data_IF_787314688105
#
_entry.id   IF_787314688105
#
_cell.length_a   1.000
_cell.length_b   1.000
_cell.length_c   1.000
_cell.angle_alpha   90.00
_cell.angle_beta   90.00
_cell.angle_gamma   90.00
#
_symmetry.space_group_name_H-M   'P 1'
#
loop_
_entity.id
_entity.type
_entity.pdbx_description
1 polymer ?
#
# COMPACT_ATOMS: atom_id res chain seq x y z
N UNK A 1 -0.23 -10.18 8.72
CA UNK A 1 -0.02 -9.33 7.64
C UNK A 1 -0.58 -7.83 8.10
N UNK A 2 0.21 -6.92 7.50
CA UNK A 2 -0.69 -5.37 7.61
C UNK A 2 -1.88 -5.65 5.87
N UNK A 3 -3.33 -5.03 6.40
CA UNK A 3 -4.38 -5.19 5.51
C UNK A 3 -4.56 -3.90 5.23
N UNK A 4 -4.22 -2.91 4.11
CA UNK A 4 -4.76 -1.34 3.56
C UNK A 4 -5.53 -1.71 2.37
N UNK A 5 -6.36 -0.83 2.82
CA UNK A 5 -7.96 -1.49 1.82
C UNK A 5 -7.89 -0.39 0.73
N UNK A 6 -7.93 -1.03 -0.42
CA UNK A 6 -7.70 -0.42 -1.83
C UNK A 6 -9.06 0.36 -1.95
N UNK A 7 -10.23 0.65 -1.89
CA UNK A 7 -11.60 0.87 -2.49
C UNK A 7 -11.84 2.27 -2.66
N UNK A 8 -11.12 2.95 -1.94
CA UNK A 8 -11.36 4.60 -2.19
C UNK A 8 -10.33 5.25 -3.12
N UNK A 9 -10.43 5.09 -4.23
CA UNK A 9 -10.03 5.29 -5.37
C UNK A 9 -10.48 5.77 -6.12
N UNK A 10 -10.28 7.22 -6.57
CA UNK A 10 -10.61 8.17 -7.97
C UNK A 10 -10.62 6.82 -8.86
N UNK A 11 -10.55 6.06 -9.65
CA UNK A 11 -10.35 4.88 -10.55
C UNK A 11 -11.58 4.83 -10.34
N UNK A 12 -12.16 4.59 -9.66
CA UNK A 12 -13.28 3.65 -9.67
C UNK A 12 -14.37 4.76 -9.73
N UNK A 13 -15.31 4.80 -10.51
CA UNK A 13 -16.87 5.99 -11.00
C UNK A 13 -17.06 6.33 -9.69
N UNK A 14 -17.79 5.84 -8.68
CA UNK A 14 -18.75 6.46 -7.47
C UNK A 14 -17.79 6.61 -6.64
N UNK A 15 -16.47 6.28 -6.68
CA UNK A 15 -15.57 7.58 -6.18
C UNK A 15 -15.22 8.98 -6.20
N UNK A 16 -14.48 9.02 -7.95
CA UNK A 16 -14.54 9.91 -8.17
C UNK A 16 -15.57 11.09 -8.35
N UNK A 17 -16.74 10.69 -8.46
CA UNK A 17 -18.06 11.54 -8.72
C UNK A 17 -18.18 12.08 -7.37
N UNK A 18 -18.06 10.91 -6.29
CA UNK A 18 -17.67 11.94 -4.70
C UNK A 18 -17.22 12.98 -4.48
N UNK A 19 -15.89 12.71 -4.72
CA UNK A 19 -14.42 13.59 -4.74
C UNK A 19 -14.80 14.79 -5.21
N UNK A 20 -15.18 14.76 -6.55
CA UNK A 20 -15.60 16.27 -7.50
C UNK A 20 -16.84 16.91 -6.73
N UNK A 21 -17.90 16.22 -6.20
CA UNK A 21 -18.88 16.83 -5.54
C UNK A 21 -19.07 16.75 -4.19
N UNK A 22 -17.78 16.98 -3.70
CA UNK A 22 -17.66 16.91 -1.64
C UNK A 22 -18.84 15.78 -1.32
N UNK A 23 -19.12 14.82 -1.61
CA UNK A 23 -19.81 13.96 -1.12
C UNK A 23 -19.20 12.92 -0.43
N UNK A 24 -19.64 12.95 0.98
CA UNK A 24 -18.41 12.47 2.13
C UNK A 24 -19.38 11.07 2.23
N UNK A 25 -20.55 10.20 1.78
CA UNK A 25 -21.07 9.89 2.40
C UNK A 25 -20.70 8.18 1.67
N UNK A 26 -20.14 8.36 -0.09
CA UNK A 26 -19.99 6.97 -0.44
C UNK A 26 -18.59 6.94 0.11
N UNK A 27 -17.47 7.58 0.31
CA UNK A 27 -16.58 7.34 0.97
C UNK A 27 -16.60 7.06 2.43
N UNK A 28 -17.47 7.29 3.21
CA UNK A 28 -17.65 7.28 4.46
C UNK A 28 -18.16 5.72 5.09
N UNK A 29 -18.88 5.70 3.59
CA UNK A 29 -19.19 3.70 3.60
C UNK A 29 -18.60 2.92 3.51
N UNK A 30 -17.88 3.01 2.22
CA UNK A 30 -16.41 2.38 2.04
C UNK A 30 -15.45 2.18 3.24
N UNK A 31 -15.11 3.25 4.01
CA UNK A 31 -13.88 3.24 4.70
C UNK A 31 -14.55 2.08 6.02
N UNK A 32 -15.71 2.47 6.33
CA UNK A 32 -16.78 2.23 7.63
C UNK A 32 -16.39 -0.14 7.45
N UNK A 33 -16.47 -0.36 5.56
CA UNK A 33 -16.83 -1.76 4.95
C UNK A 33 -15.55 -1.90 5.15
N UNK A 34 -14.85 -1.63 4.74
CA UNK A 34 -13.08 -1.64 4.57
C UNK A 34 -12.62 -2.09 5.93
N UNK A 35 -12.70 -1.09 7.15
CA UNK A 35 -12.82 -1.68 8.34
C UNK A 35 -13.32 -2.37 9.25
N UNK A 36 -14.49 -3.17 8.76
CA UNK A 36 -14.98 -3.73 9.42
C UNK A 36 -14.91 -5.44 8.72
N UNK A 37 -14.25 -4.96 7.73
CA UNK A 37 -13.81 -6.39 6.81
C UNK A 37 -12.38 -6.52 7.11
N UNK A 38 -11.66 -6.20 8.13
CA UNK A 38 -10.37 -6.43 8.89
C UNK A 38 -9.17 -5.20 8.36
N UNK A 39 -9.58 -4.29 7.45
CA UNK A 39 -8.53 -3.38 7.10
C UNK A 39 -7.75 -2.94 8.45
N UNK A 40 -6.17 -2.75 8.59
CA UNK A 40 -5.66 -1.50 9.57
C UNK A 40 -5.45 -0.75 9.31
N UNK A 41 -5.61 -0.25 7.67
CA UNK A 41 -5.03 1.22 7.07
C UNK A 41 -5.92 1.36 5.46
N UNK A 42 -6.93 2.64 5.96
CA UNK A 42 -7.61 2.55 4.89
C UNK A 42 -6.99 3.58 3.43
N UNK A 43 -6.73 3.17 2.48
CA UNK A 43 -6.24 3.80 1.39
C UNK A 43 -7.26 4.93 0.77
N UNK A 44 -6.47 6.18 0.81
CA UNK A 44 -7.00 6.85 -0.04
C UNK A 44 -6.60 7.91 -1.29
N UNK A 45 -6.76 7.23 -2.43
CA UNK A 45 -6.15 7.97 -3.35
C UNK A 45 -7.60 8.78 -4.71
N UNK A 46 -6.72 9.91 -4.66
CA UNK A 46 -7.43 11.16 -5.16
C UNK A 46 -6.23 11.18 -6.95
N UNK A 47 -5.40 10.33 -7.13
CA UNK A 47 -4.83 10.64 -8.38
C UNK A 47 -3.92 11.91 -8.22
N UNK A 48 -3.52 12.36 -9.18
CA UNK A 48 -2.23 13.90 -9.12
C UNK A 48 -3.02 14.59 -8.80
N UNK A 49 -4.53 15.01 -8.65
CA UNK A 49 -5.21 16.31 -8.48
C UNK A 49 -4.73 17.21 -8.56
N UNK A 50 -4.12 17.92 -9.38
CA UNK A 50 -2.99 19.30 -9.92
C UNK A 50 -3.95 20.47 -10.10
N UNK A 51 -4.95 20.30 -10.56
CA UNK A 51 -5.48 21.65 -9.54
C UNK A 51 -6.21 22.01 -8.38
N UNK A 52 -6.74 20.96 -7.29
CA UNK A 52 -7.46 21.23 -6.20
C UNK A 52 -7.02 19.95 -4.93
N UNK A 53 -5.95 19.60 -5.42
CA UNK A 53 -5.20 18.32 -4.76
C UNK A 53 -5.05 18.74 -2.94
N UNK A 54 -4.59 19.91 -2.37
CA UNK A 54 -4.67 20.00 -0.91
C UNK A 54 -5.84 20.55 -0.73
N UNK A 55 -6.57 20.94 -1.40
CA UNK A 55 -7.96 20.97 -0.36
C UNK A 55 -8.94 19.74 -0.35
N UNK A 56 -8.64 19.35 -1.45
CA UNK A 56 -9.53 17.90 -1.87
C UNK A 56 -8.93 16.60 -0.62
N UNK A 57 -7.57 16.72 -0.34
CA UNK A 57 -6.82 15.65 0.32
C UNK A 57 -7.26 15.83 1.79
N UNK A 58 -6.75 17.25 1.94
CA UNK A 58 -7.29 17.73 3.50
C UNK A 58 -8.82 17.43 4.03
N UNK A 59 -10.02 17.76 2.98
CA UNK A 59 -11.26 17.28 2.89
C UNK A 59 -11.58 15.75 3.43
N UNK A 60 -10.78 14.81 2.51
CA UNK A 60 -11.05 13.19 2.24
C UNK A 60 -10.35 12.34 3.72
N UNK A 61 -9.42 12.87 3.95
CA UNK A 61 -8.86 12.90 5.16
C UNK A 61 -10.16 13.38 6.51
N UNK A 62 -10.20 14.47 6.82
CA UNK A 62 -10.99 14.76 7.74
C UNK A 62 -12.53 14.04 7.52
N UNK A 63 -12.89 13.93 6.63
CA UNK A 63 -14.22 13.27 6.81
C UNK A 63 -14.06 11.69 6.53
N UNK A 64 -13.19 10.75 6.25
CA UNK A 64 -12.74 9.45 6.75
C UNK A 64 -12.46 9.72 7.85
N UNK A 65 -11.76 9.96 9.03
CA UNK A 65 -11.53 10.13 10.31
C UNK A 65 -12.50 10.33 10.86
N UNK A 66 -13.49 11.09 10.69
CA UNK A 66 -14.92 11.12 11.28
C UNK A 66 -15.73 10.16 12.00
N UNK A 67 -15.16 9.02 11.07
CA UNK A 67 -16.14 7.52 10.73
C UNK A 67 -15.07 6.49 11.16
N UNK A 68 -13.85 6.22 10.72
CA UNK A 68 -12.88 5.18 11.08
C UNK A 68 -12.26 5.51 12.40
N UNK A 69 -11.82 4.46 12.62
CA UNK A 69 -10.87 4.94 13.88
C UNK A 69 -9.76 3.85 13.60
N UNK A 70 -8.87 4.27 12.28
CA UNK A 70 -8.15 3.90 11.70
C UNK A 70 -7.30 4.53 11.25
N UNK A 71 -5.58 4.70 10.94
CA UNK A 71 -5.11 5.30 10.13
C UNK A 71 -5.25 5.09 8.97
N UNK A 72 -4.70 6.60 7.78
CA UNK A 72 -5.10 6.19 6.65
C UNK A 72 -3.87 6.02 5.87
N UNK A 73 -3.73 5.63 4.54
CA UNK A 73 -2.43 5.54 3.57
C UNK A 73 -3.34 6.45 2.80
N UNK A 74 -2.51 7.63 2.14
CA UNK A 74 -2.67 8.73 1.43
C UNK A 74 -2.00 8.53 0.24
N UNK A 75 -2.69 8.24 -0.85
CA UNK A 75 -2.45 7.78 -2.02
C UNK A 75 -2.35 9.72 -3.41
N UNK A 76 -0.84 9.93 -3.59
CA UNK A 76 -1.36 11.10 -4.63
C UNK A 76 0.60 11.29 -4.90
N UNK A 77 0.35 11.68 -6.63
CA UNK A 77 1.53 11.91 -6.85
C UNK A 77 1.84 13.71 -6.49
N UNK A 78 0.79 14.42 -6.07
CA UNK A 78 1.09 16.12 -5.45
C UNK A 78 1.57 15.99 -4.52
N UNK A 79 2.73 16.88 -4.53
CA UNK A 79 3.56 16.92 -3.00
C UNK A 79 2.97 17.61 -1.91
N UNK A 80 2.32 18.75 -2.57
CA UNK A 80 1.57 19.84 -2.41
C UNK A 80 0.16 19.03 -1.40
N UNK A 81 -0.28 18.14 -2.17
CA UNK A 81 -1.77 17.63 -1.55
C UNK A 81 -1.25 16.75 -0.47
N UNK A 82 -0.34 15.84 -0.52
CA UNK A 82 0.04 14.76 0.02
C UNK A 82 0.54 15.90 1.76
N UNK A 83 1.15 16.55 1.70
CA UNK A 83 1.50 17.48 2.41
C UNK A 83 0.27 18.12 3.45
N UNK A 84 -0.46 18.64 2.72
CA UNK A 84 -2.01 19.04 3.20
C UNK A 84 -2.78 17.29 4.02
N UNK A 85 -2.57 16.47 3.30
CA UNK A 85 -3.50 15.36 3.96
C UNK A 85 -2.42 14.61 5.32
N UNK A 86 -1.47 14.90 5.32
CA UNK A 86 -0.39 14.78 6.58
C UNK A 86 -0.76 15.87 7.86
N UNK A 87 -1.02 16.87 7.24
CA UNK A 87 -1.59 17.60 8.28
C UNK A 87 -2.97 17.52 9.14
N UNK A 88 -4.04 17.43 8.33
CA UNK A 88 -5.15 17.05 8.28
C UNK A 88 -5.46 16.01 9.36
N UNK A 89 -4.37 14.94 9.23
CA UNK A 89 -4.60 13.69 9.83
C UNK A 89 -4.32 13.60 11.54
N UNK A 90 -5.41 13.11 11.89
CA UNK A 90 -5.16 12.50 13.38
C UNK A 90 -4.74 11.39 13.81
N UNK A 91 -3.34 11.47 14.54
CA UNK A 91 -2.57 10.71 14.45
C UNK A 91 -3.30 9.34 16.01
N UNK A 92 -4.16 10.15 16.17
CA UNK A 92 -5.37 9.08 17.87
C UNK A 92 -5.08 7.93 17.37
N UNK A 93 -5.27 7.21 16.02
CA UNK A 93 -5.34 5.82 15.89
C UNK A 93 -4.01 5.35 14.84
N UNK A 94 -3.08 5.85 15.01
CA UNK A 94 -1.60 5.76 14.48
C UNK A 94 -0.85 6.75 13.30
N UNK A 95 0.19 6.60 13.05
CA UNK A 95 0.81 7.23 12.07
C UNK A 95 0.51 7.13 10.32
N UNK A 96 -0.11 7.90 9.64
CA UNK A 96 -0.30 7.81 8.28
C UNK A 96 0.57 6.94 7.56
N UNK A 97 0.25 6.59 6.32
CA UNK A 97 0.89 6.52 5.20
C UNK A 97 1.25 6.88 4.13
N UNK A 98 2.49 7.51 3.58
CA UNK A 98 2.65 8.41 2.25
C UNK A 98 2.87 6.92 1.12
N UNK A 99 1.85 7.28 0.50
CA UNK A 99 2.17 6.38 -0.77
C UNK A 99 1.69 6.60 -2.26
N UNK A 100 3.35 6.86 -2.59
CA UNK A 100 4.32 6.80 -2.56
C UNK A 100 5.51 7.72 -2.46
N UNK A 101 6.57 7.27 -2.34
CA UNK A 101 8.00 7.54 -2.93
C UNK A 101 8.54 6.57 -3.85
N UNK A 102 9.82 6.87 -4.89
CA UNK A 102 10.58 6.33 -5.47
C UNK A 102 12.16 6.62 -5.54
N UNK A 103 13.06 6.13 -6.13
CA UNK A 103 14.50 6.31 -6.09
C UNK A 103 14.52 7.45 -7.30
N UNK A 104 13.45 8.01 -7.83
CA UNK A 104 13.55 9.07 -8.93
C UNK A 104 13.75 10.45 -8.36
N UNK A 105 14.16 11.06 -8.53
CA UNK A 105 14.77 13.07 -7.95
C UNK A 105 13.38 13.86 -7.58
N UNK A 106 12.51 13.66 -8.38
CA UNK A 106 11.24 14.48 -8.40
C UNK A 106 10.38 13.60 -7.32
N UNK A 107 10.74 12.27 -6.84
CA UNK A 107 9.82 11.99 -5.81
C UNK A 107 10.46 12.10 -4.32
N UNK A 108 11.57 12.33 -4.24
CA UNK A 108 12.32 12.51 -2.94
C UNK A 108 11.73 13.99 -1.66
N UNK A 109 10.88 14.87 -1.97
CA UNK A 109 10.47 15.57 -1.34
C UNK A 109 9.22 15.01 -0.65
N UNK A 110 8.45 13.39 -0.95
CA UNK A 110 7.69 12.75 -0.05
C UNK A 110 8.89 11.78 0.85
N UNK A 111 10.02 11.33 0.78
CA UNK A 111 11.09 11.39 1.88
C UNK A 111 10.52 12.19 3.42
N UNK A 112 11.10 13.89 2.41
CA UNK A 112 11.23 14.36 3.31
C UNK A 112 10.04 14.64 4.39
N UNK A 113 8.57 14.68 3.65
CA UNK A 113 7.79 14.71 4.47
C UNK A 113 7.24 13.78 5.32
N UNK A 114 7.64 12.58 4.85
CA UNK A 114 7.63 11.49 6.06
C UNK A 114 8.76 11.19 7.31
N UNK A 115 10.09 11.90 7.01
CA UNK A 115 10.51 12.08 8.65
C UNK A 115 9.98 13.17 8.78
N UNK A 116 9.62 14.59 8.30
CA UNK A 116 9.06 16.08 8.76
C UNK A 116 7.75 15.11 9.76
N UNK A 117 6.83 14.29 9.43
CA UNK A 117 5.29 14.26 9.81
C UNK A 117 5.70 12.79 10.47
N UNK A 118 6.64 12.10 10.96
CA UNK A 118 6.95 11.12 11.43
C UNK A 118 6.01 10.34 10.46
N UNK A 119 5.73 10.23 9.52
CA UNK A 119 4.68 9.01 8.88
C UNK A 119 5.28 7.85 8.20
N UNK A 120 4.72 6.80 8.16
CA UNK A 120 5.03 5.98 7.27
C UNK A 120 5.33 6.01 5.97
N UNK A 121 5.88 5.50 5.16
CA UNK A 121 6.23 5.86 3.49
C UNK A 121 6.33 4.70 2.96
N UNK A 122 5.84 4.14 1.56
CA UNK A 122 5.94 3.28 0.68
C UNK A 122 6.75 3.88 -0.49
N UNK A 123 8.09 3.27 -0.45
CA UNK A 123 8.74 3.34 -1.45
C UNK A 123 9.28 2.27 -2.69
N UNK A 124 8.68 2.53 -3.71
CA UNK A 124 8.92 1.52 -4.71
C UNK A 124 9.92 1.26 -5.33
N UNK A 125 10.34 0.36 -5.62
CA UNK A 125 12.02 -0.12 -5.85
C UNK A 125 11.99 0.06 -7.45
N UNK A 126 12.06 1.18 -7.84
CA UNK A 126 11.72 2.18 -9.34
C UNK A 126 13.22 2.74 -9.30
N UNK A 127 14.36 3.07 -10.29
CA UNK A 127 15.06 3.95 -10.53
C UNK A 127 14.99 4.61 -11.12
N UNK A 128 15.85 5.53 -11.80
CA UNK A 128 15.40 6.65 -13.03
C UNK A 128 15.27 5.58 -14.43
N UNK A 129 13.93 6.53 -14.97
CA UNK A 129 13.87 5.96 -15.65
C UNK A 129 13.37 4.37 -16.59
N UNK A 130 13.66 3.58 -15.73
CA UNK A 130 14.03 1.95 -15.81
C UNK A 130 13.07 1.21 -15.13
N UNK A 131 12.48 0.19 -15.23
CA UNK A 131 11.78 -0.77 -14.70
C UNK A 131 13.21 -1.83 -14.30
N UNK A 132 13.35 -2.25 -13.03
CA UNK A 132 14.57 -3.33 -12.47
C UNK A 132 14.35 -4.54 -13.42
N UNK A 133 15.51 -4.67 -13.70
CA UNK A 133 15.35 -6.09 -14.62
C UNK A 133 14.96 -7.35 -13.89
N UNK A 134 16.02 -7.56 -12.61
CA UNK A 134 15.53 -8.74 -11.75
C UNK A 134 15.29 -8.39 -10.79
N UNK A 135 15.25 -8.94 -8.98
CA UNK A 135 15.22 -9.05 -7.91
C UNK A 135 16.69 -8.38 -7.70
N UNK A 136 17.88 -8.62 -7.94
CA UNK A 136 19.24 -8.16 -7.73
C UNK A 136 18.92 -6.73 -7.93
N UNK A 137 18.84 -6.09 -8.84
CA UNK A 137 18.60 -4.92 -9.49
C UNK A 137 17.60 -3.75 -8.62
N UNK A 138 16.38 -4.55 -7.76
CA UNK A 138 15.27 -3.70 -6.92
C UNK A 138 15.97 -3.79 -5.60
N UNK A 139 17.05 -4.98 -4.94
CA UNK A 139 17.46 -4.78 -3.95
C UNK A 139 18.95 -3.81 -4.04
N UNK A 140 19.65 -3.16 -5.09
CA UNK A 140 20.55 -2.61 -5.34
C UNK A 140 19.55 -0.67 -5.14
N UNK A 141 18.11 -0.98 -5.61
CA UNK A 141 17.36 0.79 -5.47
C UNK A 141 16.89 0.36 -4.22
N UNK A 142 16.67 -0.96 -3.83
CA UNK A 142 16.02 -0.43 -2.20
C UNK A 142 17.41 -0.07 -1.34
N UNK A 143 18.45 -0.45 -1.33
CA UNK A 143 19.91 -0.18 -0.77
C UNK A 143 19.79 1.72 -0.59
N UNK A 144 19.89 1.86 -2.08
CA UNK A 144 19.76 3.37 -2.42
C UNK A 144 18.40 4.41 -1.58
N UNK A 145 17.42 3.50 -1.26
CA UNK A 145 16.31 4.00 -0.68
C UNK A 145 16.70 4.09 0.73
N UNK A 146 16.82 3.38 1.46
CA UNK A 146 17.30 3.24 3.07
C UNK A 146 18.19 3.96 3.21
N UNK A 147 19.09 4.68 2.52
CA UNK A 147 20.38 5.09 2.92
C UNK A 147 19.52 7.07 2.60
N UNK A 148 18.84 6.75 1.83
CA UNK A 148 18.09 8.61 1.62
C UNK A 148 16.82 8.36 2.72
N UNK A 149 15.82 7.21 3.01
CA UNK A 149 14.79 7.36 4.04
C UNK A 149 15.86 7.71 5.17
N UNK A 150 17.30 7.53 5.94
CA UNK A 150 17.74 7.51 7.16
C UNK A 150 18.34 9.11 7.03
N UNK A 151 18.91 9.57 5.39
CA UNK A 151 19.42 11.16 5.85
C UNK A 151 17.97 12.08 5.82
N UNK A 152 16.78 11.68 5.32
CA UNK A 152 15.70 12.53 6.16
C UNK A 152 14.93 11.94 7.07
N UNK A 153 15.70 11.30 7.92
CA UNK A 153 15.37 11.11 9.29
C UNK A 153 13.69 10.34 9.30
N UNK A 154 13.75 9.13 8.33
CA UNK A 154 12.72 8.28 8.36
C UNK A 154 13.14 6.71 9.28
N UNK A 155 12.69 6.58 10.21
CA UNK A 155 12.84 5.42 11.17
C UNK A 155 12.61 4.21 10.05
N UNK A 156 13.49 3.07 9.99
CA UNK A 156 13.36 2.20 8.91
C UNK A 156 12.56 1.21 9.40
N UNK A 157 11.77 1.24 10.65
CA UNK A 157 10.60 0.53 11.08
C UNK A 157 8.84 1.52 10.35
N UNK A 158 9.23 2.97 9.67
CA UNK A 158 8.57 3.31 9.01
C UNK A 158 8.70 3.05 7.15
N UNK A 159 9.63 2.48 6.56
CA UNK A 159 9.96 2.50 5.69
C UNK A 159 8.82 1.28 5.07
N UNK A 160 8.53 0.80 3.92
CA UNK A 160 7.93 -0.41 3.15
C UNK A 160 8.43 -0.32 1.80
N UNK A 161 9.38 -1.47 1.37
CA UNK A 161 9.57 -1.29 0.33
C UNK A 161 9.01 -2.15 -0.28
N UNK A 162 8.71 -1.55 -1.68
CA UNK A 162 7.81 -2.40 -2.78
C UNK A 162 8.37 -2.88 -3.78
N UNK A 163 8.40 -4.07 -4.09
CA UNK A 163 8.90 -4.50 -5.56
C UNK A 163 8.37 -4.16 -6.74
N UNK A 164 7.70 -3.75 -6.66
CA UNK A 164 7.20 -2.65 -8.06
C UNK A 164 6.41 -4.30 -8.70
N UNK A 165 4.93 -4.54 -8.60
CA UNK A 165 4.05 -5.72 -8.91
C UNK A 165 3.59 -4.82 -10.35
N UNK A 166 4.22 -5.95 -11.73
CA UNK A 166 3.88 -5.72 -13.07
C UNK A 166 2.99 -6.88 -13.18
N UNK A 167 2.46 -6.59 -14.67
CA UNK A 167 1.18 -7.56 -15.07
C UNK A 167 1.54 -8.62 -15.42
N UNK A 168 1.00 -9.68 -15.25
CA UNK A 168 1.05 -10.94 -15.03
C UNK A 168 1.51 -11.08 -17.08
N UNK A 169 0.31 -10.46 -17.49
CA UNK A 169 -0.32 -10.75 -19.29
C UNK A 169 0.84 -9.90 -20.05
N UNK A 170 1.57 -9.26 -19.61
CA UNK A 170 2.60 -8.59 -20.47
C UNK A 170 3.81 -8.96 -20.29
N UNK A 171 4.14 -9.02 -18.97
CA UNK A 171 5.70 -9.27 -17.99
C UNK A 171 5.84 -10.39 -17.11
N UNK A 172 5.26 -11.65 -17.64
CA UNK A 172 5.10 -12.46 -17.12
C UNK A 172 6.26 -13.11 -15.90
N UNK A 173 7.73 -12.89 -16.39
CA UNK A 173 8.86 -13.48 -15.73
C UNK A 173 9.27 -12.39 -14.53
N UNK A 174 8.53 -10.97 -14.32
CA UNK A 174 8.62 -9.95 -13.75
C UNK A 174 7.97 -10.45 -12.27
N UNK A 175 7.14 -11.61 -12.04
CA UNK A 175 5.83 -12.10 -10.49
C UNK A 175 6.94 -12.79 -10.21
N UNK A 176 7.79 -13.55 -10.97
CA UNK A 176 9.12 -14.50 -10.11
C UNK A 176 10.04 -13.47 -9.65
N UNK A 177 10.46 -12.28 -10.01
CA UNK A 177 11.46 -11.49 -9.31
C UNK A 177 10.95 -10.60 -8.20
N UNK A 178 9.66 -10.04 -8.62
CA UNK A 178 9.11 -9.58 -7.14
C UNK A 178 8.86 -10.61 -6.04
N UNK A 179 8.28 -11.92 -6.23
CA UNK A 179 8.61 -12.62 -5.22
C UNK A 179 10.18 -12.99 -4.04
N UNK A 180 11.01 -13.20 -5.54
CA UNK A 180 12.23 -12.92 -4.96
C UNK A 180 12.68 -12.01 -4.13
N UNK A 181 12.21 -10.69 -4.52
CA UNK A 181 13.09 -9.38 -3.95
C UNK A 181 12.50 -9.53 -2.25
N UNK A 182 11.17 -9.80 -2.58
CA UNK A 182 10.21 -9.36 -0.78
C UNK A 182 11.07 -10.13 -0.18
N UNK A 183 11.76 -11.51 -0.16
CA UNK A 183 13.21 -12.66 0.79
C UNK A 183 13.96 -11.50 0.81
N UNK A 184 14.43 -11.14 -0.16
CA UNK A 184 15.85 -10.56 -0.64
C UNK A 184 15.80 -9.28 0.55
N UNK A 185 14.68 -8.34 0.38
CA UNK A 185 14.26 -7.75 1.19
C UNK A 185 14.56 -7.98 2.98
N UNK A 186 14.34 -8.45 3.25
CA UNK A 186 14.13 -9.28 4.32
C UNK A 186 15.57 -9.34 5.10
N UNK A 187 16.77 -9.29 4.17
CA UNK A 187 17.84 -9.74 4.41
C UNK A 187 19.13 -8.15 4.63
N UNK A 188 17.70 -6.91 4.37
CA UNK A 188 18.98 -5.89 3.90
C UNK A 188 18.93 -5.11 5.70
N UNK A 189 17.88 -5.50 6.71
CA UNK A 189 18.49 -4.97 7.42
C UNK A 189 17.84 -5.66 9.00
N UNK A 190 18.18 -5.88 10.06
CA UNK A 190 17.88 -6.27 11.26
C UNK A 190 17.65 -5.43 12.40
N UNK A 191 16.11 -5.21 12.43
CA UNK A 191 15.05 -6.35 12.25
C UNK A 191 14.85 -6.51 10.68
N UNK A 192 13.94 -7.35 10.00
CA UNK A 192 13.79 -7.29 8.37
C UNK A 192 13.04 -6.24 8.31
N UNK A 193 13.20 -5.74 6.77
CA UNK A 193 12.75 -4.42 6.45
C UNK A 193 11.00 -4.96 6.06
N UNK A 194 10.17 -4.11 6.58
CA UNK A 194 8.87 -3.89 6.26
C UNK A 194 8.52 -3.60 4.55
N UNK A 195 7.82 -4.76 4.18
CA UNK A 195 7.85 -4.87 2.62
C UNK A 195 6.10 -4.67 2.16
N UNK A 196 5.84 -4.07 1.51
CA UNK A 196 4.45 -3.69 0.84
C UNK A 196 4.10 -4.18 -0.84
N UNK A 197 3.12 -4.45 -1.42
CA UNK A 197 2.06 -4.31 -2.45
C UNK A 197 1.09 -3.70 -3.17
N UNK A 198 1.53 -3.39 -4.04
CA UNK A 198 -0.77 -3.25 -4.57
C UNK A 198 -0.65 -4.85 -5.32
N UNK A 199 -1.41 -5.67 -4.36
CA UNK A 199 -1.43 -6.71 -5.31
C UNK A 199 -2.31 -6.82 -6.70
N UNK A 200 -3.41 -5.84 -7.01
CA UNK A 200 -4.03 -5.82 -7.82
C UNK A 200 -3.38 -5.38 -9.15
N UNK A 201 -2.29 -4.83 -9.32
CA UNK A 201 -1.26 -5.10 -10.60
C UNK A 201 -0.84 -6.30 -11.31
N UNK A 202 -0.84 -7.31 -10.33
CA UNK A 202 -0.22 -8.39 -10.88
C UNK A 202 -0.93 -9.21 -12.23
N UNK A 203 -2.48 -8.51 -11.73
CA UNK A 203 -4.08 -9.12 -12.48
C UNK A 203 -4.57 -7.92 -13.52
N UNK A 204 -3.57 -6.97 -13.55
CA UNK A 204 -4.51 -6.13 -14.66
C UNK A 204 -3.98 -6.04 -16.41
N UNK A 205 -5.08 -6.50 -16.93
CA UNK A 205 -4.92 -6.55 -18.52
C UNK A 205 -5.33 -8.23 -18.34
N UNK A 206 -5.54 -9.17 -16.98
CA UNK A 206 -6.54 -10.29 -17.52
C UNK A 206 -7.69 -10.61 -17.81
N UNK A 207 -8.08 -11.12 -17.69
CA UNK A 207 -9.96 -11.22 -17.97
C UNK A 207 -10.45 -11.95 -16.38
N UNK A 208 -11.47 -10.99 -16.43
CA UNK A 208 -11.91 -10.23 -14.48
C UNK A 208 -12.70 -11.78 -14.03
N UNK A 209 -12.41 -13.14 -14.66
CA UNK A 209 -13.19 -13.90 -14.29
C UNK A 209 -11.83 -15.08 -13.64
N UNK A 210 -10.56 -14.48 -14.04
CA UNK A 210 -9.32 -15.29 -13.27
C UNK A 210 -8.22 -14.46 -12.69
N UNK A 211 -8.84 -13.03 -12.19
CA UNK A 211 -8.41 -12.23 -11.57
C UNK A 211 -7.96 -12.55 -10.00
N UNK A 212 -9.11 -12.93 -9.42
CA UNK A 212 -9.16 -13.18 -7.95
C UNK A 212 -7.96 -14.49 -7.90
N UNK A 213 -8.13 -15.37 -8.77
CA UNK A 213 -7.30 -16.48 -8.67
C UNK A 213 -6.05 -16.53 -8.86
N UNK A 214 -5.63 -15.10 -9.64
CA UNK A 214 -3.80 -15.02 -9.78
C UNK A 214 -3.62 -14.03 -8.35
N UNK A 215 -5.08 -13.48 -8.44
CA UNK A 215 -4.29 -12.76 -7.02
C UNK A 215 -4.29 -12.82 -5.62
N UNK A 216 -5.18 -13.91 -5.16
CA UNK A 216 -4.90 -14.80 -3.95
C UNK A 216 -3.84 -16.12 -3.98
N UNK A 217 -3.27 -16.55 -5.60
CA UNK A 217 -2.14 -17.31 -5.55
C UNK A 217 -0.82 -16.63 -5.07
N UNK A 218 -0.66 -15.60 -6.33
CA UNK A 218 0.52 -15.17 -5.79
C UNK A 218 0.53 -13.79 -4.58
N UNK A 219 -0.87 -13.37 -4.03
CA UNK A 219 -0.54 -13.31 -2.32
C UNK A 219 0.18 -14.07 -1.73
N UNK A 220 -0.56 -15.70 -1.38
CA UNK A 220 0.49 -16.63 -0.40
C UNK A 220 1.53 -16.67 -1.16
N UNK A 221 2.12 -16.45 -1.83
CA UNK A 221 3.32 -16.74 -2.16
C UNK A 221 4.42 -15.67 -1.69
N UNK A 222 3.56 -14.55 -2.00
CA UNK A 222 4.46 -13.28 -1.21
C UNK A 222 4.84 -13.14 0.03
N UNK A 223 3.22 -13.81 1.02
CA UNK A 223 3.27 -14.02 2.58
C UNK A 223 4.12 -14.91 3.09
N UNK A 224 4.27 -16.10 2.07
CA UNK A 224 5.38 -17.06 2.42
C UNK A 224 6.88 -16.75 2.47
N UNK A 225 7.29 -15.38 1.49
CA UNK A 225 8.36 -15.19 1.05
C UNK A 225 8.78 -14.02 2.40
N UNK A 226 7.94 -13.38 3.13
CA UNK A 226 8.34 -12.29 4.39
C UNK A 226 7.26 -11.00 4.01
N UNK A 227 6.05 -10.95 3.40
CA UNK A 227 5.65 -10.00 3.08
C UNK A 227 4.98 -9.66 4.21
N UNK A 228 4.78 -8.13 4.57
CA UNK A 228 4.25 -7.61 5.78
C UNK A 228 3.41 -6.61 5.65
N UNK A 229 2.75 -6.46 4.74
CA UNK A 229 1.55 -5.52 4.14
C UNK A 229 1.26 -5.89 2.65
N UNK A 230 -0.17 -5.39 2.89
CA UNK A 230 -0.69 -5.74 0.96
C UNK A 230 -1.96 -4.61 0.79
N UNK A 231 -1.69 -3.77 -0.18
CA UNK A 231 -2.77 -2.70 -0.55
C UNK A 231 -3.73 -3.87 -1.04
N UNK A 232 -4.68 -4.01 -0.60
CA UNK A 232 -5.96 -4.93 -1.03
C UNK A 232 -7.36 -4.83 -1.55
N UNK A 233 -8.10 -5.02 -1.82
CA UNK A 233 -9.91 -5.23 -1.55
C UNK A 233 -9.85 -6.13 -0.41
N UNK A 234 -10.31 -5.58 0.88
CA UNK A 234 -10.76 -6.15 2.09
C UNK A 234 -12.41 -6.69 1.93
N UNK A 235 -12.78 -6.60 1.23
CA UNK A 235 -14.14 -6.54 0.90
C UNK A 235 -14.25 -7.87 0.23
N UNK A 236 -13.10 -8.73 -0.10
CA UNK A 236 -13.13 -10.14 -1.19
C UNK A 236 -13.03 -11.23 0.08
N UNK A 237 -13.85 -11.64 0.85
CA UNK A 237 -13.69 -12.42 1.74
C UNK A 237 -12.91 -13.25 1.09
N UNK A 238 -12.71 -14.02 -0.01
CA UNK A 238 -11.82 -15.33 -0.21
C UNK A 238 -10.30 -14.59 -0.42
N UNK A 239 -10.60 -13.82 -0.10
CA UNK A 239 -8.98 -12.76 -0.18
C UNK A 239 -8.42 -12.97 1.29
N UNK A 240 -9.36 -12.52 1.99
CA UNK A 240 -9.26 -11.99 3.25
C UNK A 240 -8.81 -13.63 4.13
N UNK A 241 -9.69 -14.56 4.14
CA UNK A 241 -9.87 -16.20 4.36
C UNK A 241 -8.62 -16.91 3.91
N UNK A 242 -7.96 -16.37 2.31
CA UNK A 242 -6.83 -16.80 2.26
C UNK A 242 -5.86 -16.29 2.93
N UNK A 243 -5.71 -14.93 3.59
CA UNK A 243 -4.60 -14.44 4.49
C UNK A 243 -4.84 -14.91 5.65
N UNK A 244 -5.85 -15.40 6.12
CA UNK A 244 -6.06 -16.02 7.77
C UNK A 244 -5.66 -17.54 7.56
N UNK A 245 -5.87 -18.35 6.77
CA UNK A 245 -5.39 -19.37 6.32
C UNK A 245 -3.66 -19.75 6.12
N UNK A 246 -2.74 -18.93 5.08
CA UNK A 246 -1.58 -18.77 5.35
C UNK A 246 -1.12 -18.28 6.67
N UNK A 247 -1.63 -17.59 7.34
CA UNK A 247 -0.62 -17.40 8.70
C UNK A 247 -1.18 -17.97 9.32
N UNK A 248 -1.88 -19.30 9.63
CA UNK A 248 -2.18 -20.03 10.10
C UNK A 248 -1.49 -21.59 9.64
N UNK A 249 -0.94 -21.43 8.04
CA UNK A 249 -0.53 -22.34 7.65
C UNK A 249 1.34 -21.85 8.27
N UNK A 250 1.30 -21.14 8.40
CA UNK A 250 3.08 -20.51 8.68
C UNK A 250 3.27 -20.54 10.25
N UNK A 251 2.11 -20.75 10.75
CA UNK A 251 2.50 -20.48 12.61
C UNK A 251 2.30 -19.39 13.29
N UNK A 252 1.68 -18.37 12.27
CA UNK A 252 1.58 -17.07 12.98
C UNK A 252 0.49 -16.54 13.78
N UNK A 253 -0.64 -17.65 13.44
CA UNK A 253 -1.74 -17.70 14.32
C UNK A 253 -1.68 -19.45 14.64
N UNK A 254 -2.86 -19.20 15.73
CA UNK A 254 -2.78 -20.55 16.32
C UNK A 254 -4.20 -21.51 15.80
N UNK A 255 -3.98 -22.66 15.08
CA UNK A 255 -5.25 -22.79 13.95
C UNK A 255 -6.30 -23.18 15.36
N UNK A 256 -7.44 -23.33 14.80
CA UNK A 256 -9.28 -23.89 15.72
C UNK A 256 -9.72 -23.35 14.35
N UNK A 257 -10.87 -24.27 14.81
CA UNK A 257 -12.00 -24.89 13.63
C UNK A 257 -12.89 -23.68 13.29
N UNK A 258 -12.59 -22.52 14.10
CA UNK A 258 -13.80 -21.10 13.60
C UNK A 258 -12.46 -20.16 13.32
N UNK A 259 -11.31 -20.55 13.06
CA UNK A 259 -10.59 -19.17 12.42
C UNK A 259 -10.56 -18.55 11.54
N UNK A 260 -11.40 -18.67 10.56
CA UNK A 260 -12.14 -17.90 9.73
C UNK A 260 -12.92 -16.79 9.85
N UNK A 261 -13.53 -17.23 11.69
CA UNK A 261 -14.47 -16.25 12.20
C UNK A 261 -13.91 -15.43 12.80
N UNK A 262 -12.85 -15.51 12.69
CA UNK A 262 -12.07 -14.57 14.20
C UNK A 262 -11.40 -12.92 13.49
#
# INVERSE_FOLDING_TARGET
>A
MLIIGEKISVIAKKVREALQKHDPKPLQELAVAQAKAGAHFIDISIGPAEENGPELMDWAVKVLQEVVEKPLCLDTTNIKAMEAGLKAHNNKWGVPIINSTSNEPERFPMMELAGKYNAKIIALTLGKGSIPADAEDRCGIAAEIMARAMEHGVPMEHLFLDPLILQLCTMQDQGLQAIRAVKMFQQLNDPPMQTVVGLSNISNGAPKHVRPIINRNFLTMLIYEGLSAAIIDPLDKDMMDTVKTVEVIMGRKMYAHSYLEM
#
